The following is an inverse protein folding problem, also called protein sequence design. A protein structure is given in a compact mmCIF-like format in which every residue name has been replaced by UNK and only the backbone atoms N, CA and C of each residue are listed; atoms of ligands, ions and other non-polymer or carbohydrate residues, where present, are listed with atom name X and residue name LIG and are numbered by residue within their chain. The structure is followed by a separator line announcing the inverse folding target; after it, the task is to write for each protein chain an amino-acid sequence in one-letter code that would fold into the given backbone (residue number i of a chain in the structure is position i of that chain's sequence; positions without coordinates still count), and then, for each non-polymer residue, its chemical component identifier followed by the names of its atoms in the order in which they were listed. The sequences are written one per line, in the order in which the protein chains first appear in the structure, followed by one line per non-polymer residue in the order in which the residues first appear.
data_IF_180354068497
#
_entry.id   IF_180354068497
#
_cell.length_a   1.000
_cell.length_b   1.000
_cell.length_c   1.000
_cell.angle_alpha   90.00
_cell.angle_beta   90.00
_cell.angle_gamma   90.00
#
_symmetry.space_group_name_H-M   'P 1'
#
loop_
_entity.id
_entity.type
_entity.pdbx_description
1 polymer ?
#
# COMPACT_ATOMS: atom_id res chain seq x y z
N UNK A 1 2.62 -2.34 18.83
CA UNK A 1 3.17 -2.70 17.48
C UNK A 1 1.63 -2.09 17.08
N UNK A 2 1.55 -1.25 16.14
CA UNK A 2 0.45 -0.34 15.28
C UNK A 2 -0.31 -1.51 14.09
N UNK A 3 -1.80 -2.12 14.11
CA UNK A 3 -1.71 -2.46 13.18
C UNK A 3 -2.03 -2.21 11.55
N UNK A 4 -1.64 -2.72 10.57
CA UNK A 4 -1.59 -2.32 9.31
C UNK A 4 -2.58 -1.37 8.57
N UNK A 5 -3.67 -1.34 9.61
CA UNK A 5 -5.01 -0.92 9.28
C UNK A 5 -4.82 0.40 9.66
N UNK A 6 -3.94 0.87 10.97
CA UNK A 6 -3.50 2.42 11.69
C UNK A 6 -2.46 3.23 10.78
N UNK A 7 -1.75 2.82 9.88
CA UNK A 7 -0.51 2.78 9.30
C UNK A 7 -1.21 4.34 8.44
N UNK A 8 -0.66 5.43 8.25
CA UNK A 8 -0.48 6.22 7.36
C UNK A 8 0.36 5.43 5.74
N UNK A 9 0.15 6.36 4.89
CA UNK A 9 0.34 6.25 3.07
C UNK A 9 1.78 5.61 3.45
N UNK A 10 2.52 6.81 4.02
CA UNK A 10 3.80 6.93 3.95
C UNK A 10 5.00 5.60 4.57
N UNK A 11 3.82 5.45 5.61
CA UNK A 11 4.42 4.09 6.58
C UNK A 11 4.44 2.81 6.06
N UNK A 12 3.13 2.69 5.12
CA UNK A 12 2.90 1.35 4.45
C UNK A 12 3.62 1.07 3.78
N UNK A 13 3.38 2.64 2.88
CA UNK A 13 4.29 2.23 1.13
C UNK A 13 5.91 2.18 1.58
N UNK A 14 6.63 2.37 2.70
CA UNK A 14 7.68 2.62 3.13
C UNK A 14 7.98 0.94 3.58
N UNK A 15 7.28 0.44 4.60
CA UNK A 15 7.28 -0.81 4.86
C UNK A 15 7.16 -1.85 3.91
N UNK A 16 6.34 -1.54 2.86
CA UNK A 16 6.08 -2.18 1.69
C UNK A 16 7.12 -2.58 0.92
N UNK A 17 7.90 -1.47 0.61
CA UNK A 17 9.17 -1.38 -0.54
C UNK A 17 10.77 -2.40 0.20
N UNK A 18 10.19 -1.84 1.33
CA UNK A 18 11.27 -2.61 2.55
C UNK A 18 10.80 -4.24 2.31
N UNK A 19 9.33 -4.48 2.18
CA UNK A 19 9.59 -6.31 2.33
C UNK A 19 9.63 -6.48 0.62
N UNK A 20 9.58 -5.93 -0.32
CA UNK A 20 9.79 -6.17 -1.38
C UNK A 20 11.60 -6.32 -1.91
N UNK A 21 11.83 -5.26 -1.18
CA UNK A 21 13.98 -5.79 -1.18
C UNK A 21 14.18 -6.73 -0.53
N UNK A 22 13.34 -7.40 0.14
CA UNK A 22 13.55 -8.61 1.35
C UNK A 22 13.41 -9.81 0.11
N UNK A 23 12.27 -9.39 -0.19
CA UNK A 23 11.58 -10.94 -1.04
C UNK A 23 12.47 -10.97 -2.36
N UNK A 24 12.87 -9.60 -3.15
CA UNK A 24 14.19 -9.65 -3.88
C UNK A 24 15.46 -10.48 -3.63
N UNK A 25 15.87 -10.09 -2.56
CA UNK A 25 16.87 -10.50 -2.40
C UNK A 25 17.38 -11.99 -2.59
N UNK A 26 16.12 -12.94 -2.10
CA UNK A 26 16.24 -14.41 -2.53
C UNK A 26 16.66 -15.33 -1.26
N UNK A 27 17.40 -14.39 -0.10
CA UNK A 27 18.53 -15.16 0.52
C UNK A 27 17.13 -15.77 2.19
N UNK A 28 16.18 -15.49 1.49
CA UNK A 28 15.04 -16.08 2.67
C UNK A 28 14.33 -17.62 2.64
N UNK A 29 14.45 -17.84 3.66
CA UNK A 29 13.82 -19.12 4.17
C UNK A 29 11.93 -19.00 3.13
N UNK A 30 11.87 -20.32 2.67
CA UNK A 30 10.75 -20.17 2.13
C UNK A 30 9.23 -20.01 3.00
N UNK A 31 9.06 -19.96 4.49
CA UNK A 31 7.96 -19.69 5.10
C UNK A 31 8.50 -18.43 5.29
N UNK A 32 9.20 -17.42 5.47
CA UNK A 32 9.26 -16.13 5.89
C UNK A 32 9.10 -15.91 4.54
N UNK A 33 9.19 -15.80 3.34
CA UNK A 33 9.04 -15.31 2.23
C UNK A 33 7.08 -15.25 1.74
N UNK A 34 6.78 -16.55 2.39
CA UNK A 34 5.68 -16.48 2.18
C UNK A 34 4.51 -15.65 3.08
N UNK A 35 5.12 -15.30 4.60
CA UNK A 35 4.70 -14.20 5.21
C UNK A 35 4.90 -12.97 5.04
N UNK A 36 6.14 -12.54 4.56
CA UNK A 36 6.56 -11.55 4.17
C UNK A 36 5.32 -11.22 2.96
N UNK A 37 5.22 -12.18 1.86
CA UNK A 37 4.32 -11.80 0.96
C UNK A 37 2.84 -11.65 1.34
N UNK A 38 2.20 -12.10 2.67
CA UNK A 38 0.77 -12.07 2.71
C UNK A 38 0.48 -10.53 3.60
N UNK A 39 2.13 -10.37 4.54
CA UNK A 39 2.15 -8.68 5.30
C UNK A 39 2.16 -7.65 3.68
N UNK A 40 2.82 -7.91 2.56
CA UNK A 40 3.29 -6.60 1.60
C UNK A 40 2.25 -6.94 0.73
N UNK A 41 0.77 -7.80 0.88
CA UNK A 41 -0.22 -7.80 -0.13
C UNK A 41 -1.44 -7.43 1.09
N UNK A 42 -1.40 -7.05 2.22
CA UNK A 42 -2.01 -6.39 2.89
C UNK A 42 -1.66 -4.87 3.58
N UNK A 43 -0.55 -4.53 3.44
CA UNK A 43 -0.35 -3.09 2.83
C UNK A 43 -0.36 -2.42 1.80
N UNK A 44 -0.29 -2.73 0.60
CA UNK A 44 -0.51 -3.09 -0.77
C UNK A 44 -2.16 -2.57 -1.08
N UNK A 45 -3.26 -3.42 0.00
CA UNK A 45 -4.44 -3.26 -0.25
C UNK A 45 -4.83 -1.79 0.92
N UNK A 46 -4.09 -1.91 1.94
CA UNK A 46 -3.99 -0.59 2.69
C UNK A 46 -3.64 0.70 1.82
N UNK A 47 -2.69 1.06 1.21
CA UNK A 47 -2.38 2.08 0.26
C UNK A 47 -3.41 2.05 -0.57
N UNK A 48 -4.02 1.11 -1.71
CA UNK A 48 -5.10 1.37 -2.40
C UNK A 48 -5.96 1.88 -1.46
N UNK A 49 -6.49 1.39 -0.24
CA UNK A 49 -7.60 2.28 0.17
C UNK A 49 -7.38 3.88 0.58
N UNK A 50 -6.02 3.89 0.98
CA UNK A 50 -5.97 5.31 1.18
C UNK A 50 -6.13 6.13 -0.15
N UNK A 51 -5.37 5.69 -1.15
CA UNK A 51 -5.56 6.51 -2.16
C UNK A 51 -7.08 6.80 -2.56
N UNK A 52 -8.14 5.35 -2.75
CA UNK A 52 -9.22 5.70 -3.02
C UNK A 52 -9.60 6.49 -2.41
N UNK A 53 -9.27 6.55 -0.90
CA UNK A 53 -10.00 7.64 0.17
C UNK A 53 -9.37 9.78 -0.36
N UNK A 54 -8.36 9.40 -1.15
CA UNK A 54 -7.88 10.64 -1.46
C UNK A 54 -8.77 11.01 -2.39
N UNK A 55 -8.54 10.38 -3.50
CA UNK A 55 -9.24 10.84 -4.99
C UNK A 55 -10.59 10.91 -4.48
N UNK A 56 -11.48 10.32 -3.96
CA UNK A 56 -12.68 10.61 -3.65
C UNK A 56 -13.09 11.94 -3.13
N UNK A 57 -12.24 12.43 -2.11
CA UNK A 57 -11.99 13.82 -1.29
C UNK A 57 -11.93 14.86 -2.51
N UNK A 58 -10.68 14.64 -3.35
CA UNK A 58 -10.20 15.29 -4.45
C UNK A 58 -11.58 15.67 -5.52
N UNK A 59 -12.22 14.24 -5.65
CA UNK A 59 -13.55 14.72 -6.80
C UNK A 59 -14.68 15.57 -5.99
N UNK A 60 -15.13 15.22 -4.57
CA UNK A 60 -15.62 16.18 -3.74
C UNK A 60 -15.53 17.42 -3.50
N UNK A 61 -14.25 17.98 -3.79
CA UNK A 61 -13.34 19.24 -3.84
C UNK A 61 -13.82 19.52 -4.97
N UNK A 62 -13.54 19.32 -6.41
CA UNK A 62 -13.62 19.67 -7.47
C UNK A 62 -14.86 19.66 -7.98
N UNK A 63 -16.10 19.53 -7.68
CA UNK A 63 -17.23 19.07 -8.35
C UNK A 63 -17.56 18.79 -9.55
N UNK A 64 -17.39 17.42 -9.70
CA UNK A 64 -17.41 17.23 -11.07
C UNK A 64 -17.25 17.84 -12.43
N UNK A 65 -15.61 17.34 -13.11
CA UNK A 65 -15.51 18.07 -14.23
C UNK A 65 -14.46 17.47 -14.62
N UNK A 66 -13.03 17.36 -14.44
CA UNK A 66 -12.04 16.67 -14.98
C UNK A 66 -11.05 16.64 -14.04
N UNK A 67 -11.33 14.96 -13.41
CA UNK A 67 -10.21 14.45 -13.67
C UNK A 67 -10.16 13.31 -14.31
N UNK A 68 -9.58 13.61 -15.23
CA UNK A 68 -9.10 12.37 -16.45
C UNK A 68 -8.46 11.10 -15.42
N UNK A 69 -8.87 9.80 -15.53
CA UNK A 69 -8.07 8.61 -14.93
C UNK A 69 -6.92 8.60 -15.07
N UNK A 70 -5.69 8.64 -14.70
CA UNK A 70 -4.09 8.44 -14.56
C UNK A 70 -4.56 7.32 -14.86
N UNK A 71 -4.54 6.70 -16.98
CA UNK A 71 -4.06 5.31 -17.23
C UNK A 71 -2.60 5.83 -17.81
#
# INVERSE_FOLDING_TARGET
MSTIDELSFEAAYAELETILEQLESGELPLEDSVALFERGRKLSERCQTLLDKAELRVNQLTGSGDVEPLT
#
